data_IF_442848508419
#
_entry.id   IF_442848508419
#
_cell.length_a   1.000
_cell.length_b   1.000
_cell.length_c   1.000
_cell.angle_alpha   90.00
_cell.angle_beta   90.00
_cell.angle_gamma   90.00
#
_symmetry.space_group_name_H-M   'P 1'
#
loop_
_entity.id
_entity.type
_entity.pdbx_description
1 polymer ?
#
# COMPACT_ATOMS: atom_id res chain seq x y z
N UNK A 1 29.11 19.09 15.45
CA UNK A 1 28.55 19.23 14.39
C UNK A 1 27.10 20.90 14.04
N UNK A 2 27.58 21.42 12.97
CA UNK A 2 26.95 22.53 12.61
C UNK A 2 25.19 22.56 12.44
N UNK A 3 24.40 23.46 13.48
CA UNK A 3 23.08 22.98 13.70
C UNK A 3 22.44 22.95 12.40
N UNK A 4 23.03 23.44 11.25
CA UNK A 4 22.34 23.41 9.80
C UNK A 4 22.54 22.12 9.08
N UNK A 5 23.84 21.49 9.37
CA UNK A 5 23.92 20.51 9.01
C UNK A 5 22.93 18.95 9.59
N UNK A 6 22.52 19.54 11.10
CA UNK A 6 21.63 18.20 11.64
C UNK A 6 20.57 18.84 10.69
N UNK A 7 19.89 19.80 10.66
CA UNK A 7 18.50 20.26 10.21
C UNK A 7 18.47 19.34 8.61
N UNK A 8 19.05 19.47 7.91
CA UNK A 8 19.37 18.71 6.68
C UNK A 8 19.12 16.86 6.85
N UNK A 9 19.88 16.74 7.67
CA UNK A 9 19.82 15.29 7.89
C UNK A 9 18.44 14.83 8.50
N UNK A 10 17.99 15.38 9.30
CA UNK A 10 16.50 15.41 9.93
C UNK A 10 15.49 15.31 8.44
N UNK A 11 15.29 16.59 7.84
CA UNK A 11 14.57 16.50 6.90
C UNK A 11 15.16 15.76 5.45
N UNK A 12 15.97 15.06 4.95
CA UNK A 12 16.25 13.34 4.68
C UNK A 12 15.58 12.42 5.37
N UNK A 13 15.50 12.47 6.39
CA UNK A 13 15.44 10.96 7.28
C UNK A 13 13.88 11.91 7.41
N UNK A 14 12.78 12.13 7.54
CA UNK A 14 11.81 12.70 7.42
C UNK A 14 11.27 12.56 6.02
N UNK A 15 11.57 12.69 4.95
CA UNK A 15 11.33 12.62 3.62
C UNK A 15 11.47 11.22 3.12
N UNK A 16 12.41 10.38 3.63
CA UNK A 16 12.29 9.14 3.44
C UNK A 16 11.18 7.95 4.38
N UNK A 17 11.03 8.14 5.70
CA UNK A 17 9.93 8.23 6.02
C UNK A 17 8.26 8.29 5.50
N UNK A 18 8.33 9.55 4.65
CA UNK A 18 6.96 9.55 3.92
C UNK A 18 6.66 8.41 3.08
N UNK A 19 7.72 8.10 2.43
CA UNK A 19 7.53 6.77 1.72
C UNK A 19 6.58 5.47 2.51
N UNK A 20 7.14 5.37 3.43
CA UNK A 20 6.42 4.76 4.57
C UNK A 20 5.25 4.77 4.62
N UNK A 21 4.57 4.72 4.08
CA UNK A 21 3.26 4.75 4.30
C UNK A 21 2.52 3.21 5.00
N UNK A 22 1.93 3.38 5.95
CA UNK A 22 1.49 2.20 7.22
C UNK A 22 1.21 1.25 6.81
N UNK A 23 1.84 0.37 7.29
CA UNK A 23 1.82 -1.41 7.66
C UNK A 23 0.94 -1.63 8.50
N UNK A 24 -0.65 -1.23 7.81
CA UNK A 24 -1.66 -1.53 8.54
C UNK A 24 -1.69 -3.14 8.40
N UNK A 25 -1.74 -4.00 9.44
CA UNK A 25 -1.55 -4.96 9.94
C UNK A 25 -3.44 -5.49 9.94
N UNK A 26 -3.50 -6.87 8.38
CA UNK A 26 -4.50 -6.90 8.56
C UNK A 26 -5.89 -6.10 8.24
N UNK A 27 -6.40 -6.58 6.56
CA UNK A 27 -7.74 -6.48 6.56
C UNK A 27 -8.45 -5.61 6.22
N UNK A 28 -7.82 -4.41 6.77
CA UNK A 28 -8.97 -3.01 5.78
C UNK A 28 -8.07 -2.15 4.51
N UNK A 29 -8.26 -3.26 3.34
CA UNK A 29 -8.02 -2.54 2.24
C UNK A 29 -9.16 -1.28 2.24
N UNK A 30 -8.46 0.01 2.08
CA UNK A 30 -9.71 0.93 2.92
C UNK A 30 -9.20 0.87 0.73
N UNK A 31 -10.36 1.10 -0.34
CA UNK A 31 -10.71 1.44 -1.42
C UNK A 31 -9.63 2.60 -1.88
N UNK A 32 -8.84 1.78 -2.22
CA UNK A 32 -7.61 3.03 -3.03
C UNK A 32 -6.71 3.10 -2.35
N UNK A 33 -5.97 1.74 -1.37
CA UNK A 33 -4.99 1.99 -0.75
C UNK A 33 -3.64 1.31 -2.07
N UNK A 34 -2.05 0.91 -1.63
CA UNK A 34 -1.39 0.23 -2.16
C UNK A 34 -1.39 -1.27 -2.06
N UNK A 35 -0.84 -1.99 -2.85
CA UNK A 35 -0.57 -3.53 -2.60
C UNK A 35 0.80 -3.43 -2.54
N UNK A 36 1.12 -4.22 -1.33
CA UNK A 36 3.23 -4.19 -1.58
C UNK A 36 3.18 -5.67 -1.26
N UNK A 37 1.91 -6.98 -1.22
CA UNK A 37 2.15 -8.24 -1.65
C UNK A 37 0.92 -8.80 -2.34
N UNK A 38 1.45 -9.43 -3.29
CA UNK A 38 0.26 -10.41 -4.40
C UNK A 38 -0.12 -11.49 -3.70
N UNK A 39 -0.99 -12.25 -4.14
CA UNK A 39 -1.84 -13.84 -3.81
C UNK A 39 -1.23 -14.13 -5.41
N UNK A 40 -0.34 -15.05 -5.04
CA UNK A 40 -0.13 -15.48 -6.42
C UNK A 40 -0.94 -17.18 -6.65
N UNK A 41 -2.25 -17.12 -5.36
CA UNK A 41 -2.86 -18.01 -5.76
C UNK A 41 -4.15 -18.25 -6.81
N UNK A 42 -4.60 -18.43 -7.45
CA UNK A 42 -6.16 -18.45 -8.61
C UNK A 42 -6.91 -18.11 -7.49
N UNK A 43 -7.46 -16.97 -7.66
CA UNK A 43 -8.96 -17.05 -7.51
C UNK A 43 -10.54 -17.44 -8.20
N UNK A 44 -10.88 -18.34 -7.72
CA UNK A 44 -11.79 -19.06 -8.61
C UNK A 44 -12.99 -17.46 -9.04
N UNK A 45 -13.37 -17.49 -10.14
CA UNK A 45 -14.08 -16.28 -10.56
C UNK A 45 -15.43 -16.12 -10.15
N UNK A 46 -15.98 -17.23 -9.60
CA UNK A 46 -17.26 -17.64 -8.98
C UNK A 46 -17.52 -16.89 -8.05
N UNK A 47 -16.11 -16.44 -7.14
CA UNK A 47 -15.96 -15.85 -5.45
C UNK A 47 -15.69 -14.43 -5.49
N UNK A 48 -15.29 -13.89 -7.00
CA UNK A 48 -15.02 -12.37 -7.06
C UNK A 48 -16.53 -11.44 -7.25
N UNK A 49 -17.18 -10.56 -6.28
CA UNK A 49 -17.81 -9.71 -6.25
C UNK A 49 -17.67 -8.87 -7.40
N UNK A 50 -16.51 -7.91 -7.41
CA UNK A 50 -15.91 -6.52 -7.82
C UNK A 50 -14.59 -6.53 -7.25
N UNK A 51 -13.75 -5.52 -8.35
CA UNK A 51 -12.52 -4.99 -8.51
C UNK A 51 -12.20 -4.22 -8.24
N UNK A 52 -11.42 -3.43 -7.80
CA UNK A 52 -10.65 -1.62 -8.00
C UNK A 52 -9.56 -1.83 -8.01
N UNK A 53 -9.23 -1.12 -8.55
CA UNK A 53 -7.48 -0.81 -9.11
C UNK A 53 -7.05 0.23 -8.06
N UNK A 54 -5.59 -0.37 -7.39
CA UNK A 54 -4.58 0.79 -6.62
C UNK A 54 -4.42 1.81 -7.16
N UNK A 55 -4.02 2.99 -6.15
CA UNK A 55 -3.65 4.18 -6.81
C UNK A 55 -2.81 4.03 -7.85
N UNK A 56 -2.58 5.39 -8.40
CA UNK A 56 -1.86 6.12 -9.86
C UNK A 56 -0.22 6.22 -9.34
N UNK A 57 -0.30 6.47 -8.03
CA UNK A 57 0.72 6.81 -6.91
C UNK A 57 1.56 5.59 -6.57
N UNK A 58 1.19 4.79 -6.37
CA UNK A 58 1.86 3.56 -5.64
C UNK A 58 2.97 2.56 -6.81
N UNK A 59 3.78 2.13 -5.88
CA UNK A 59 5.04 1.90 -6.40
C UNK A 59 4.61 0.87 -7.46
N UNK A 60 3.49 0.01 -6.93
CA UNK A 60 3.18 -0.97 -7.94
C UNK A 60 2.02 -1.16 -8.22
N UNK A 61 1.52 -1.38 -9.73
CA UNK A 61 0.21 -1.69 -10.37
C UNK A 61 -0.51 -2.60 -9.38
N UNK A 62 -1.66 -2.65 -9.17
CA UNK A 62 -2.48 -4.08 -8.29
C UNK A 62 -3.73 -3.47 -8.70
N UNK A 63 -4.53 -4.87 -8.38
CA UNK A 63 -5.77 -4.63 -8.37
C UNK A 63 -6.35 -5.64 -7.49
N UNK A 64 -7.49 -5.26 -6.61
CA UNK A 64 -8.20 -5.85 -5.22
C UNK A 64 -9.24 -6.24 -5.66
N UNK A 65 -9.37 -7.44 -5.62
CA UNK A 65 -10.62 -8.42 -5.75
C UNK A 65 -11.57 -8.38 -4.12
N UNK A 66 -13.04 -8.13 -4.28
CA UNK A 66 -13.64 -8.12 -3.30
C UNK A 66 -14.62 -9.36 -3.48
N UNK A 67 -14.50 -10.60 -2.75
CA UNK A 67 -14.99 -11.59 -2.57
C UNK A 67 -16.58 -11.86 -2.00
N UNK A 68 -17.37 -12.18 -2.52
CA UNK A 68 -18.35 -12.68 -1.99
C UNK A 68 -18.82 -12.91 -0.47
N UNK A 69 -17.65 -13.60 -0.23
CA UNK A 69 -17.90 -14.31 1.81
C UNK A 69 -16.29 -13.67 1.92
N UNK A 70 -16.19 -12.13 1.97
CA UNK A 70 -15.19 -11.42 2.69
C UNK A 70 -14.62 -12.32 3.65
N UNK A 71 -13.21 -12.67 3.89
CA UNK A 71 -12.42 -12.75 4.79
C UNK A 71 -10.84 -12.26 4.38
#
# INVERSE_FOLDING_TARGET
MSSGSLLLVLLVLGYLQSFTEAQSNGSAVTPGGCCFNFQMHRIPLRFIKEYKQTRVNCTNDGIVFILNNGS
#
